data_IF_547935412304
#
_entry.id   IF_547935412304
#
_cell.length_a   1.000
_cell.length_b   1.000
_cell.length_c   1.000
_cell.angle_alpha   90.00
_cell.angle_beta   90.00
_cell.angle_gamma   90.00
#
_symmetry.space_group_name_H-M   'P 1'
#
loop_
_entity.id
_entity.type
_entity.pdbx_description
1 polymer ?
#
# COMPACT_ATOMS: atom_id res chain seq x y z
N UNK A 1 -7.39 6.09 -6.27
CA UNK A 1 -6.24 5.24 -7.20
C UNK A 1 -6.38 3.83 -7.54
N UNK A 2 -6.78 3.34 -6.50
CA UNK A 2 -6.98 1.39 -7.44
C UNK A 2 -8.34 1.41 -7.59
N UNK A 3 -9.38 1.92 -7.37
CA UNK A 3 -10.70 1.88 -7.61
C UNK A 3 -10.74 2.35 -9.41
N UNK A 4 -10.42 3.39 -9.71
CA UNK A 4 -10.21 4.13 -10.65
C UNK A 4 -9.27 2.98 -11.65
N UNK A 5 -7.97 2.48 -11.34
CA UNK A 5 -7.59 1.70 -12.55
C UNK A 5 -7.85 0.09 -12.64
N UNK A 6 -9.02 -0.21 -11.63
CA UNK A 6 -9.60 -1.46 -12.02
C UNK A 6 -10.80 -1.06 -12.70
N UNK A 7 -11.82 0.17 -12.45
CA UNK A 7 -12.37 0.38 -13.00
C UNK A 7 -12.05 0.71 -14.68
N UNK A 8 -10.94 1.53 -15.13
CA UNK A 8 -10.00 1.25 -16.18
C UNK A 8 -9.64 0.81 -16.95
N UNK A 9 -9.21 -0.50 -15.82
CA UNK A 9 -8.78 -1.95 -16.87
C UNK A 9 -9.42 -2.37 -17.22
N UNK A 10 -11.16 -2.56 -16.34
CA UNK A 10 -11.89 -3.58 -16.80
C UNK A 10 -12.96 -2.94 -18.24
N UNK A 11 -12.79 -1.64 -17.93
CA UNK A 11 -13.44 -1.33 -19.05
C UNK A 11 -12.69 -1.01 -20.24
N UNK A 12 -11.66 -1.40 -20.61
CA UNK A 12 -10.72 -1.74 -21.90
C UNK A 12 -10.44 -3.32 -22.01
N UNK A 13 -11.16 -3.93 -21.04
CA UNK A 13 -11.12 -5.15 -20.97
C UNK A 13 -11.87 -5.90 -22.12
N UNK A 14 -12.87 -5.23 -22.87
CA UNK A 14 -13.51 -5.88 -23.90
C UNK A 14 -12.56 -5.96 -25.53
N UNK A 15 -11.38 -5.15 -25.61
CA UNK A 15 -10.72 -4.28 -26.48
C UNK A 15 -9.50 -5.18 -26.18
N UNK A 16 -9.27 -6.46 -25.93
CA UNK A 16 -8.42 -7.30 -25.80
C UNK A 16 -8.37 -8.36 -26.81
N UNK A 17 -7.25 -8.58 -27.35
CA UNK A 17 -6.91 -9.35 -28.47
C UNK A 17 -7.66 -10.81 -28.61
N UNK A 18 -7.03 -11.66 -27.97
CA UNK A 18 -7.63 -13.53 -28.22
C UNK A 18 -8.73 -13.23 -26.84
N UNK A 19 -10.12 -13.29 -26.83
CA UNK A 19 -11.26 -13.39 -25.47
C UNK A 19 -10.86 -14.74 -25.44
N UNK A 20 -10.63 -16.11 -26.20
CA UNK A 20 -10.72 -17.34 -26.01
C UNK A 20 -9.77 -17.44 -25.41
N UNK A 21 -8.41 -16.87 -25.54
CA UNK A 21 -7.06 -17.07 -24.10
C UNK A 21 -7.94 -16.08 -22.81
N UNK A 22 -8.03 -14.96 -22.90
CA UNK A 22 -8.31 -13.95 -21.97
C UNK A 22 -9.67 -14.48 -21.67
N UNK A 23 -10.18 -15.01 -20.69
CA UNK A 23 -10.82 -15.20 -20.63
C UNK A 23 -11.98 -13.66 -19.10
N UNK A 24 -13.07 -13.38 -19.69
CA UNK A 24 -13.58 -12.71 -17.93
C UNK A 24 -13.51 -13.13 -16.86
N UNK A 25 -12.91 -14.36 -16.43
CA UNK A 25 -12.95 -15.05 -15.60
C UNK A 25 -11.29 -14.83 -15.20
N UNK A 26 -10.01 -14.74 -16.02
CA UNK A 26 -9.13 -14.49 -16.40
C UNK A 26 -8.75 -13.13 -15.70
N UNK A 27 -9.05 -12.17 -16.25
CA UNK A 27 -9.88 -10.96 -15.50
C UNK A 27 -10.02 -10.79 -14.01
N UNK A 28 -10.96 -11.66 -13.19
CA UNK A 28 -11.06 -11.27 -12.16
C UNK A 28 -10.02 -12.29 -11.06
N UNK A 29 -9.11 -13.24 -11.72
CA UNK A 29 -8.13 -13.92 -10.98
C UNK A 29 -6.76 -13.06 -11.11
N UNK A 30 -6.90 -12.09 -12.63
CA UNK A 30 -5.75 -10.83 -12.32
C UNK A 30 -5.67 -10.11 -11.42
N UNK A 31 -6.78 -9.33 -11.47
CA UNK A 31 -7.65 -8.22 -10.31
C UNK A 31 -7.15 -8.72 -8.93
N UNK A 32 -7.40 -10.06 -8.34
CA UNK A 32 -7.29 -10.30 -7.37
C UNK A 32 -5.41 -10.82 -7.01
N UNK A 33 -4.90 -11.37 -8.16
CA UNK A 33 -3.28 -11.34 -7.77
C UNK A 33 -2.70 -9.88 -7.67
N UNK A 34 -2.81 -9.12 -8.56
CA UNK A 34 -1.97 -7.79 -8.81
C UNK A 34 -2.30 -6.74 -7.76
N UNK A 35 -3.74 -7.38 -6.77
CA UNK A 35 -4.04 -6.32 -5.78
C UNK A 35 -2.98 -6.92 -4.35
N UNK A 36 -2.97 -7.98 -4.66
CA UNK A 36 -1.85 -8.90 -3.64
C UNK A 36 -0.49 -8.13 -4.09
N UNK A 37 0.08 -8.47 -5.11
CA UNK A 37 0.88 -8.14 -5.32
C UNK A 37 1.64 -6.37 -5.26
N UNK A 38 0.42 -5.82 -5.07
CA UNK A 38 0.54 -3.99 -4.95
C UNK A 38 0.71 -3.76 -3.71
N UNK A 39 -0.17 -4.34 -2.82
CA UNK A 39 0.43 -4.53 -1.48
C UNK A 39 1.45 -5.03 -0.76
N UNK A 40 2.47 -6.35 -1.49
CA UNK A 40 3.01 -6.71 -1.55
C UNK A 40 4.48 -5.10 -1.80
N UNK A 41 4.22 -4.74 -2.90
CA UNK A 41 5.13 -3.65 -3.74
C UNK A 41 5.05 -2.91 -2.50
N UNK A 42 3.88 -2.27 -2.36
CA UNK A 42 3.82 -0.80 -1.14
C UNK A 42 4.56 -1.06 -0.08
N UNK A 43 4.67 -2.44 0.82
CA UNK A 43 5.01 -3.04 1.75
C UNK A 43 6.38 -2.79 1.79
N UNK A 44 6.90 -3.68 0.67
CA UNK A 44 8.40 -3.54 0.50
C UNK A 44 8.72 -2.07 0.52
N UNK A 45 8.24 -1.08 -0.10
CA UNK A 45 8.62 0.20 -0.81
C UNK A 45 8.84 0.83 1.01
N UNK A 46 7.81 1.05 1.60
CA UNK A 46 7.60 1.49 2.98
C UNK A 46 8.56 1.08 3.60
N UNK A 47 9.13 -0.19 3.97
CA UNK A 47 10.03 -0.50 4.52
C UNK A 47 12.01 -0.17 3.97
N UNK A 48 11.41 -0.26 2.63
CA UNK A 48 13.03 0.19 2.40
C UNK A 48 13.34 1.63 2.38
N UNK A 49 12.11 2.71 2.26
CA UNK A 49 12.02 4.09 2.45
C UNK A 49 12.56 4.71 3.72
N UNK A 50 12.73 3.84 4.83
CA UNK A 50 12.74 4.27 6.16
C UNK A 50 14.17 3.25 6.93
N UNK A 51 14.22 2.43 6.38
CA UNK A 51 15.56 1.79 6.64
C UNK A 51 16.75 1.41 5.78
N UNK A 52 16.49 1.48 4.58
CA UNK A 52 16.84 1.29 3.47
C UNK A 52 18.02 2.68 3.13
N UNK A 53 19.17 2.49 2.13
CA UNK A 53 19.65 3.24 1.81
C UNK A 53 19.14 5.20 1.44
N UNK A 54 18.49 4.86 0.33
CA UNK A 54 17.61 5.29 -0.16
C UNK A 54 16.21 5.97 0.36
N UNK A 55 16.45 6.99 1.69
CA UNK A 55 15.39 7.58 2.19
C UNK A 55 14.48 8.47 1.88
N UNK A 56 13.50 8.12 2.21
CA UNK A 56 12.16 9.21 1.83
C UNK A 56 12.61 11.04 2.48
N UNK A 57 12.16 11.96 1.59
CA UNK A 57 12.58 13.09 2.38
C UNK A 57 11.26 13.37 3.31
N UNK A 58 9.88 12.81 3.15
CA UNK A 58 8.45 12.90 3.98
C UNK A 58 9.16 13.00 5.59
N UNK A 59 9.70 11.76 5.43
CA UNK A 59 10.45 11.49 6.92
C UNK A 59 11.07 11.97 7.35
N UNK A 60 12.39 11.81 6.32
CA UNK A 60 13.99 12.54 7.03
C UNK A 60 13.78 13.81 7.02
N UNK A 61 13.07 14.88 6.75
CA UNK A 61 12.98 16.25 7.26
C UNK A 61 11.92 16.74 7.94
N UNK A 62 11.18 15.79 8.85
CA UNK A 62 10.44 16.15 10.00
C UNK A 62 11.50 15.98 11.08
N UNK A 63 10.78 17.33 12.15
CA UNK A 63 11.84 17.25 13.62
C UNK A 63 11.46 15.69 13.97
N UNK A 64 13.18 15.74 14.99
CA UNK A 64 13.26 14.68 15.30
C UNK A 64 12.21 13.77 16.28
N UNK A 65 11.85 14.72 17.14
CA UNK A 65 10.27 14.05 18.13
C UNK A 65 8.95 13.46 17.17
N UNK A 66 9.18 13.97 16.41
CA UNK A 66 8.04 13.57 15.25
C UNK A 66 8.12 12.61 14.49
N UNK A 67 9.82 12.35 13.89
CA UNK A 67 10.04 11.62 12.60
C UNK A 67 10.27 10.07 13.18
N UNK A 68 10.44 9.67 14.75
CA UNK A 68 10.35 8.71 15.43
C UNK A 68 8.90 7.59 15.10
N UNK A 69 8.24 8.48 15.81
CA UNK A 69 6.93 8.29 15.30
C UNK A 69 6.23 7.89 13.80
N UNK A 70 6.51 8.63 13.22
CA UNK A 70 6.35 8.58 11.78
C UNK A 70 7.04 7.56 10.94
N UNK A 71 8.21 7.36 11.40
CA UNK A 71 8.65 6.11 10.82
C UNK A 71 8.71 4.64 11.22
N UNK A 72 8.39 4.67 12.50
CA UNK A 72 7.89 3.42 13.21
C UNK A 72 6.49 3.13 12.72
N UNK A 73 5.43 4.12 12.94
CA UNK A 73 4.24 4.06 11.87
C UNK A 73 4.57 3.28 10.36
N UNK A 74 4.81 3.81 9.84
CA UNK A 74 5.42 3.31 8.38
C UNK A 74 5.83 1.88 8.45
N UNK A 75 7.17 1.33 9.18
CA UNK A 75 7.22 0.16 9.62
C UNK A 75 6.64 -0.85 9.58
N UNK A 76 5.32 -0.10 10.78
CA UNK A 76 4.47 -1.07 11.58
C UNK A 76 3.59 -1.81 10.71
N UNK A 77 3.29 -0.21 9.43
CA UNK A 77 1.89 -0.63 8.58
C UNK A 77 2.68 -1.35 7.44
N UNK A 78 3.65 -1.26 6.95
CA UNK A 78 4.66 -2.40 5.84
C UNK A 78 4.29 -3.67 6.57
N UNK A 79 4.46 -3.95 7.92
CA UNK A 79 4.54 -5.34 8.39
C UNK A 79 3.11 -5.79 8.54
N UNK A 80 2.15 -5.15 8.97
CA UNK A 80 0.76 -5.61 8.67
C UNK A 80 0.10 -5.41 7.15
N UNK A 81 0.40 -4.33 6.20
CA UNK A 81 0.49 -4.92 4.78
C UNK A 81 0.87 -6.64 4.35
N UNK A 82 2.40 -6.59 4.28
CA UNK A 82 2.70 -7.71 3.65
C UNK A 82 2.25 -9.09 4.52
N UNK A 83 1.68 -8.62 5.43
CA UNK A 83 1.05 -9.91 6.52
C UNK A 83 -0.15 -10.33 6.12
N UNK A 84 -0.88 -9.01 5.84
CA UNK A 84 -2.86 -9.70 5.78
C UNK A 84 -2.54 -9.45 4.18
N UNK A 85 -2.12 -9.31 3.00
CA UNK A 85 -2.22 -9.28 2.09
C UNK A 85 -3.01 -10.43 1.20
N UNK A 86 -3.03 -11.58 1.74
CA UNK A 86 -3.36 -12.75 1.02
C UNK A 86 -4.79 -13.26 1.36
N UNK A 87 -5.18 -12.39 2.70
CA UNK A 87 -6.27 -13.04 3.36
C UNK A 87 -7.12 -11.71 3.50
N UNK A 88 -6.60 -10.27 3.13
CA UNK A 88 -7.58 -9.15 3.34
C UNK A 88 -7.19 -8.41 1.69
N UNK A 89 -8.25 -7.97 0.78
CA UNK A 89 -7.52 -7.41 -0.79
C UNK A 89 -8.99 -6.09 -0.32
N UNK A 90 -9.79 -5.34 0.88
CA UNK A 90 -10.36 -4.04 0.50
C UNK A 90 -9.15 -3.12 0.66
N UNK A 91 -9.10 -2.33 -0.16
CA UNK A 91 -8.02 -1.26 0.01
C UNK A 91 -8.61 -0.46 0.88
N UNK A 92 -9.83 -0.02 1.28
CA UNK A 92 -10.86 0.75 1.99
C UNK A 92 -9.90 0.46 3.41
N UNK A 93 -10.24 -0.74 3.75
CA UNK A 93 -10.15 -1.04 4.68
C UNK A 93 -8.93 -1.72 5.49
N UNK A 94 -7.15 -2.21 4.26
CA UNK A 94 -6.33 -2.09 5.01
C UNK A 94 -5.88 -0.45 4.73
N UNK A 95 -6.24 0.90 4.27
CA UNK A 95 -6.36 2.26 4.28
C UNK A 95 -6.64 2.85 5.77
N UNK A 96 -7.55 2.22 6.58
CA UNK A 96 -7.93 2.34 7.65
C UNK A 96 -7.41 1.96 8.66
N UNK A 97 -6.81 0.50 8.52
CA UNK A 97 -5.67 -0.37 9.41
C UNK A 97 -4.04 0.57 9.14
N UNK A 98 -4.35 1.07 7.88
CA UNK A 98 -2.82 2.07 8.53
C UNK A 98 -2.82 3.11 8.67
N UNK A 99 -4.37 3.84 8.63
CA UNK A 99 -3.89 5.33 9.52
C UNK A 99 -4.26 4.95 10.86
N UNK A 100 -4.74 4.11 11.62
CA UNK A 100 -4.76 3.67 13.15
C UNK A 100 -3.87 3.17 13.81
N UNK A 101 -2.66 2.18 12.98
CA UNK A 101 -1.22 2.07 12.82
C UNK A 101 -0.74 3.59 13.12
N UNK A 102 -0.52 4.69 12.10
CA UNK A 102 0.02 5.82 12.08
C UNK A 102 -0.19 6.68 13.33
N UNK A 103 -1.63 6.67 13.96
CA UNK A 103 -1.84 7.38 14.64
C UNK A 103 -2.04 6.98 16.01
N UNK A 104 -1.76 5.89 16.14
CA UNK A 104 -0.95 4.46 17.14
C UNK A 104 0.67 5.02 17.86
N UNK A 105 0.95 5.27 16.48
CA UNK A 105 2.45 5.16 16.78
C UNK A 105 3.24 6.66 16.92
N UNK A 106 2.03 7.94 16.90
CA UNK A 106 2.34 9.01 16.85
C UNK A 106 3.28 9.80 17.88
N UNK A 107 4.32 10.52 17.73
CA UNK A 107 5.00 11.00 18.68
C UNK A 107 4.36 12.36 18.41
N UNK A 108 4.33 13.45 19.67
CA UNK A 108 4.18 14.74 19.88
C UNK A 108 5.16 15.66 19.36
N UNK A 109 5.28 16.43 18.74
CA UNK A 109 6.47 17.58 18.65
C UNK A 109 6.51 18.55 20.67
N UNK A 110 7.73 18.69 20.99
CA UNK A 110 7.44 20.09 22.30
C UNK A 110 6.81 20.92 21.28
N UNK A 111 5.99 21.43 22.34
CA UNK A 111 5.54 22.74 21.96
C UNK A 111 6.02 24.18 22.29
N UNK A 112 7.12 24.07 21.19
CA UNK A 112 8.12 25.82 20.90
C UNK A 112 7.16 26.85 21.65
#
# INVERSE_FOLDING_TARGET
MWDSFENHFRALWPTRQDKRVFSDRLLDDLMVSWKEDAFGFASAKMARRIVGLAKTSDIETLDPNVREGAARGVLRSAQMLIRERHNHLNVAMMTEKVKSIMQEARTEGDAK
#
